data_IF_694953092074
#
_entry.id   IF_694953092074
#
_cell.length_a   1.000
_cell.length_b   1.000
_cell.length_c   1.000
_cell.angle_alpha   90.00
_cell.angle_beta   90.00
_cell.angle_gamma   90.00
#
_symmetry.space_group_name_H-M   'P 1'
#
loop_
_entity.id
_entity.type
_entity.pdbx_description
1 polymer ?
#
# COMPACT_ATOMS: atom_id res chain seq x y z
N UNK A 1 -18.17 6.42 -0.82
CA UNK A 1 -19.78 5.77 -0.48
C UNK A 1 -20.86 5.82 -1.12
N UNK A 2 -21.71 7.24 -0.39
CA UNK A 2 -22.57 7.56 -0.92
C UNK A 2 -23.28 7.54 -1.98
N UNK A 3 -22.43 7.67 -3.19
CA UNK A 3 -22.31 8.13 -4.59
C UNK A 3 -22.63 6.47 -4.97
N UNK A 4 -22.17 5.31 -4.25
CA UNK A 4 -22.22 3.67 -4.50
C UNK A 4 -20.76 3.10 -5.36
N UNK A 5 -19.75 3.91 -5.17
CA UNK A 5 -18.62 4.19 -6.02
C UNK A 5 -17.74 2.99 -5.41
N UNK A 6 -17.82 3.04 -3.43
CA UNK A 6 -17.23 2.10 -3.23
C UNK A 6 -18.24 1.17 -1.71
N UNK A 7 -17.87 -0.07 -1.85
CA UNK A 7 -18.09 -0.53 -0.51
C UNK A 7 -17.30 -1.19 0.62
N UNK A 8 -15.78 -0.76 0.21
CA UNK A 8 -14.80 -1.47 0.63
C UNK A 8 -13.56 -0.60 0.86
N UNK A 9 -12.93 -0.31 2.01
CA UNK A 9 -11.63 0.63 2.08
C UNK A 9 -10.93 -0.34 2.82
N UNK A 10 -9.86 -0.80 2.35
CA UNK A 10 -8.59 -0.82 2.52
C UNK A 10 -7.28 0.29 3.16
N UNK A 11 -7.06 0.27 4.34
CA UNK A 11 -6.05 1.12 4.98
C UNK A 11 -4.89 0.02 5.34
N UNK A 12 -3.89 0.28 4.66
CA UNK A 12 -1.97 -0.05 4.35
C UNK A 12 -1.72 0.98 5.57
N UNK A 13 -0.69 0.96 6.67
CA UNK A 13 0.04 1.72 7.55
C UNK A 13 0.92 1.06 7.97
N UNK A 14 1.88 1.66 8.64
CA UNK A 14 3.13 0.63 9.37
C UNK A 14 2.18 0.31 10.79
N UNK A 15 2.71 -0.75 11.29
CA UNK A 15 2.42 -1.00 12.61
C UNK A 15 2.29 -0.33 13.83
N UNK A 16 3.09 0.98 13.63
CA UNK A 16 2.91 1.95 15.17
C UNK A 16 1.98 2.63 14.62
N UNK A 17 1.11 2.82 13.61
CA UNK A 17 0.10 3.88 13.09
C UNK A 17 -1.24 3.44 12.83
N UNK A 18 -1.41 1.52 12.26
CA UNK A 18 -2.51 0.91 12.20
C UNK A 18 -3.45 0.90 13.47
N UNK A 19 -3.19 0.85 14.80
CA UNK A 19 -3.87 1.36 15.90
C UNK A 19 -4.79 2.93 15.71
N UNK A 20 -4.29 3.67 15.71
CA UNK A 20 -4.15 4.99 15.39
C UNK A 20 -5.40 4.91 14.55
N UNK A 21 -5.55 4.28 13.43
CA UNK A 21 -6.39 4.38 12.32
C UNK A 21 -7.53 3.80 12.76
N UNK A 22 -7.35 2.34 13.36
CA UNK A 22 -8.95 1.82 13.82
C UNK A 22 -9.08 2.30 15.15
N UNK A 23 -9.03 2.53 16.24
CA UNK A 23 -9.05 3.17 17.24
C UNK A 23 -9.40 4.62 17.62
N UNK A 24 -8.82 5.68 16.53
CA UNK A 24 -8.73 7.23 16.54
C UNK A 24 -9.38 7.38 14.91
N UNK A 25 -8.65 7.72 14.09
CA UNK A 25 -9.73 8.39 12.70
C UNK A 25 -10.50 7.82 12.21
N UNK A 26 -10.53 6.56 12.07
CA UNK A 26 -12.26 6.18 11.53
C UNK A 26 -13.30 6.43 12.73
N UNK A 27 -13.45 6.07 13.94
CA UNK A 27 -14.47 6.78 14.72
C UNK A 27 -14.33 8.07 14.85
N UNK A 28 -13.32 8.65 14.70
CA UNK A 28 -13.17 10.32 14.62
C UNK A 28 -13.96 10.94 13.40
N UNK A 29 -13.54 11.10 12.14
CA UNK A 29 -13.78 11.44 11.10
C UNK A 29 -14.42 10.75 10.22
N UNK A 30 -14.97 9.49 10.23
CA UNK A 30 -16.21 8.88 9.42
C UNK A 30 -17.69 9.70 10.34
N UNK A 31 -18.15 9.90 9.09
CA UNK A 31 -19.43 10.58 9.25
C UNK A 31 -20.18 9.89 9.69
N UNK A 32 -21.36 9.93 11.03
CA UNK A 32 -22.32 9.47 11.71
C UNK A 32 -23.29 8.72 10.26
N UNK A 33 -23.64 8.67 9.62
CA UNK A 33 -24.63 8.54 9.00
C UNK A 33 -24.32 7.56 8.12
N UNK A 34 -22.75 6.87 8.20
CA UNK A 34 -22.18 5.67 7.20
C UNK A 34 -22.02 4.63 7.76
N UNK A 35 -23.01 3.93 8.30
CA UNK A 35 -22.95 2.58 8.72
C UNK A 35 -21.76 1.64 8.38
N UNK A 36 -21.02 1.42 9.46
CA UNK A 36 -19.46 0.46 8.82
C UNK A 36 -19.27 -1.06 9.85
N UNK A 37 -18.34 -1.66 9.19
CA UNK A 37 -17.63 -2.84 9.64
C UNK A 37 -16.17 -2.65 9.71
N UNK A 38 -15.64 -1.94 10.96
CA UNK A 38 -14.22 -1.93 10.71
C UNK A 38 -13.40 -3.09 11.47
N UNK A 39 -12.87 -3.63 10.86
CA UNK A 39 -11.35 -4.92 11.78
C UNK A 39 -10.32 -4.61 10.82
N UNK A 40 -9.46 -4.52 12.43
CA UNK A 40 -7.44 -5.03 12.11
C UNK A 40 -7.26 -5.99 11.65
N UNK A 41 -6.75 -6.61 10.91
CA UNK A 41 -6.19 -7.39 10.53
C UNK A 41 -4.55 -7.73 11.99
N UNK A 42 -4.41 -9.48 12.43
CA UNK A 42 -3.58 -9.58 13.28
C UNK A 42 -3.10 -10.95 12.50
N UNK A 43 -2.11 -11.19 12.88
CA UNK A 43 -1.03 -12.22 12.00
C UNK A 43 -1.49 -13.79 13.09
N UNK A 44 -1.67 -13.48 14.45
CA UNK A 44 -2.16 -14.28 15.52
C UNK A 44 -3.89 -14.03 15.49
N UNK A 45 -4.25 -14.95 14.68
CA UNK A 45 -5.95 -14.90 15.33
C UNK A 45 -6.66 -15.71 16.22
N UNK A 46 -7.34 -15.39 17.08
CA UNK A 46 -8.28 -15.58 18.13
C UNK A 46 -9.38 -16.19 17.15
N UNK A 47 -10.39 -16.71 17.89
CA UNK A 47 -11.50 -17.80 17.77
C UNK A 47 -12.52 -15.82 17.45
N UNK A 48 -12.10 -14.78 18.51
CA UNK A 48 -13.13 -13.39 17.79
C UNK A 48 -12.60 -13.00 17.03
N UNK A 49 -11.03 -13.24 16.57
CA UNK A 49 -10.49 -12.14 15.03
C UNK A 49 -11.29 -12.94 14.58
N UNK A 50 -11.12 -14.28 14.15
CA UNK A 50 -11.69 -15.21 12.95
C UNK A 50 -13.07 -14.66 13.16
N UNK A 51 -14.26 -14.16 13.61
CA UNK A 51 -15.54 -13.66 13.74
C UNK A 51 -15.62 -12.42 13.13
N UNK A 52 -14.98 -12.04 13.37
CA UNK A 52 -14.15 -10.41 12.80
C UNK A 52 -14.08 -10.16 11.91
N UNK A 53 -13.19 -10.60 11.06
CA UNK A 53 -12.59 -11.13 9.80
C UNK A 53 -13.63 -11.39 8.91
N UNK A 54 -14.69 -12.28 9.19
CA UNK A 54 -15.34 -13.11 8.82
C UNK A 54 -16.93 -12.01 8.38
N UNK A 55 -16.98 -11.14 9.79
CA UNK A 55 -18.42 -10.17 9.17
C UNK A 55 -17.76 -9.24 8.75
N UNK A 56 -16.53 -9.01 7.61
CA UNK A 56 -16.15 -8.55 6.49
C UNK A 56 -16.58 -8.87 5.27
N UNK A 57 -17.30 -10.43 5.20
CA UNK A 57 -17.62 -10.49 3.90
C UNK A 57 -19.06 -11.06 3.84
N UNK A 58 -19.81 -10.69 5.12
CA UNK A 58 -21.34 -10.65 4.80
C UNK A 58 -22.09 -9.40 4.48
N UNK A 59 -22.88 -10.18 3.85
CA UNK A 59 -23.85 -9.42 2.52
C UNK A 59 -24.63 -8.14 3.75
N UNK A 60 -24.64 -6.91 3.02
CA UNK A 60 -25.03 -5.81 3.50
C UNK A 60 -24.71 -4.30 2.91
N UNK A 61 -25.27 -3.48 3.20
CA UNK A 61 -25.43 -2.17 2.32
C UNK A 61 -23.89 -1.29 3.64
N UNK A 62 -23.43 -2.08 4.53
CA UNK A 62 -22.39 -1.33 5.76
C UNK A 62 -21.29 -0.97 4.43
N UNK A 63 -20.34 0.01 4.89
CA UNK A 63 -19.15 0.23 4.71
C UNK A 63 -18.07 -1.08 5.20
N UNK A 64 -17.18 -1.72 4.79
CA UNK A 64 -16.51 -2.66 4.98
C UNK A 64 -15.35 -1.95 5.00
N UNK A 65 -14.29 -1.42 6.51
CA UNK A 65 -12.60 -1.50 6.28
C UNK A 65 -12.24 -2.23 7.15
N UNK A 66 -11.33 -2.78 5.90
CA UNK A 66 -10.07 -3.53 6.20
C UNK A 66 -8.62 -2.82 6.87
N UNK A 67 -8.37 -2.89 8.31
CA UNK A 67 -6.95 -2.12 8.72
C UNK A 67 -6.04 -2.99 8.53
N UNK A 68 -4.85 -3.20 7.97
CA UNK A 68 -3.32 -4.11 7.61
C UNK A 68 -2.12 -3.15 7.66
N UNK A 69 -1.40 -3.77 8.55
CA UNK A 69 0.13 -3.36 8.87
C UNK A 69 0.73 -3.67 7.67
N UNK A 70 1.78 -2.61 6.67
CA UNK A 70 2.20 -2.84 5.70
C UNK A 70 2.92 -4.45 5.56
N UNK A 71 3.66 -5.00 6.93
CA UNK A 71 4.49 -6.17 6.79
C UNK A 71 3.58 -7.15 6.88
N UNK A 72 2.51 -6.95 6.70
CA UNK A 72 1.30 -8.27 7.01
C UNK A 72 1.37 -8.67 5.16
N UNK A 73 1.70 -7.62 4.71
CA UNK A 73 1.84 -7.91 3.13
C UNK A 73 2.79 -8.47 2.42
N UNK A 74 4.63 -8.90 3.22
CA UNK A 74 5.54 -9.74 3.13
C UNK A 74 4.98 -11.05 2.95
N UNK A 75 3.85 -11.18 3.78
CA UNK A 75 3.13 -12.30 4.12
C UNK A 75 2.55 -13.20 3.00
N UNK A 76 2.14 -14.85 3.01
CA UNK A 76 1.51 -15.21 2.07
C UNK A 76 -0.14 -14.95 2.55
N UNK A 77 -0.37 -15.21 3.69
CA UNK A 77 -1.63 -15.27 4.67
C UNK A 77 -2.21 -13.77 4.71
N UNK A 78 -1.50 -12.35 4.59
CA UNK A 78 -1.80 -11.76 4.17
C UNK A 78 -2.06 -11.48 3.17
N UNK A 79 -1.52 -11.30 2.29
CA UNK A 79 -1.38 -11.27 1.09
C UNK A 79 -2.95 -12.00 0.11
N UNK A 80 -3.13 -12.89 0.32
CA UNK A 80 -4.26 -13.75 0.02
C UNK A 80 -5.66 -13.04 1.09
N UNK A 81 -5.53 -12.55 1.69
CA UNK A 81 -6.40 -12.23 3.25
C UNK A 81 -6.88 -10.83 2.15
N UNK A 82 -6.01 -9.85 1.85
CA UNK A 82 -5.62 -8.32 1.02
C UNK A 82 -6.83 -9.01 -0.22
N UNK A 83 -6.33 -9.96 -1.09
CA UNK A 83 -6.97 -10.15 -2.46
C UNK A 83 -8.43 -10.74 -2.06
N UNK A 84 -8.48 -11.28 -1.12
CA UNK A 84 -10.05 -12.04 -0.77
C UNK A 84 -10.98 -10.42 -0.55
N UNK A 85 -10.42 -9.78 0.04
CA UNK A 85 -10.95 -8.80 0.58
C UNK A 85 -11.19 -7.62 -0.44
N UNK A 86 -10.33 -7.45 -1.43
CA UNK A 86 -10.05 -6.64 -2.84
C UNK A 86 -11.27 -7.13 -4.03
N UNK A 87 -11.39 -8.89 -3.93
CA UNK A 87 -12.27 -9.41 -4.87
C UNK A 87 -13.53 -9.38 -4.25
N UNK A 88 -14.11 -9.44 -3.00
CA UNK A 88 -15.46 -9.21 -2.62
C UNK A 88 -15.85 -7.88 -2.55
N UNK A 89 -14.86 -6.95 -2.67
CA UNK A 89 -15.88 -5.56 -2.06
C UNK A 89 -15.16 -4.52 -3.73
N UNK A 90 -15.64 -3.58 -4.25
CA UNK A 90 -15.77 -2.39 -4.43
C UNK A 90 -14.66 -1.41 -3.64
N UNK A 91 -13.03 -1.57 -3.81
CA UNK A 91 -12.46 -1.12 -2.26
C UNK A 91 -11.72 0.08 -2.88
N UNK A 92 -11.69 0.96 -1.98
CA UNK A 92 -10.21 2.00 -2.35
C UNK A 92 -9.32 1.50 -1.28
N UNK A 93 -8.30 1.37 -1.77
CA UNK A 93 -6.81 1.14 -1.45
C UNK A 93 -6.12 2.29 -0.87
N UNK A 94 -5.82 2.53 0.31
CA UNK A 94 -5.46 3.65 0.61
C UNK A 94 -3.77 2.83 1.15
N UNK A 95 -2.21 4.21 1.35
CA UNK A 95 -1.50 3.57 2.11
C UNK A 95 -1.45 4.94 3.08
N UNK A 96 -0.81 4.78 4.22
CA UNK A 96 -0.27 5.40 5.08
C UNK A 96 1.30 5.39 4.99
N UNK A 97 1.86 6.47 5.11
CA UNK A 97 3.99 6.46 4.73
C UNK A 97 4.01 5.78 3.89
N UNK A 98 2.94 6.12 2.49
CA UNK A 98 3.47 5.60 1.29
C UNK A 98 5.27 5.48 0.78
N UNK A 99 6.03 5.90 1.15
CA UNK A 99 7.79 5.66 1.57
C UNK A 99 7.81 4.33 1.84
N UNK A 100 7.62 3.87 2.89
CA UNK A 100 7.45 2.37 3.07
C UNK A 100 7.20 1.41 2.01
N UNK A 101 6.93 2.06 0.80
CA UNK A 101 6.85 0.99 -0.56
C UNK A 101 8.05 1.24 -1.52
N UNK A 102 8.80 2.83 -1.46
CA UNK A 102 9.70 3.31 -2.07
C UNK A 102 10.32 1.91 -2.52
N UNK A 103 11.20 0.57 -2.08
CA UNK A 103 12.08 -0.38 -2.17
C UNK A 103 11.43 -0.89 -3.52
N UNK A 104 12.06 -1.00 -4.80
CA UNK A 104 10.95 -1.68 -5.85
C UNK A 104 11.51 -3.24 -5.47
N UNK A 105 12.54 -4.12 -5.04
CA UNK A 105 12.94 -5.17 -4.70
C UNK A 105 12.34 -5.81 -3.38
N UNK A 106 11.73 -4.65 -2.69
CA UNK A 106 10.77 -5.54 -1.22
C UNK A 106 9.78 -6.36 -2.09
N UNK A 107 9.63 -7.59 -1.52
CA UNK A 107 8.73 -8.45 -1.15
C UNK A 107 7.12 -7.42 -0.50
N UNK A 108 7.34 -6.97 0.13
CA UNK A 108 5.64 -5.73 0.32
C UNK A 108 5.27 -5.26 -0.75
N UNK A 109 6.03 -4.26 -1.29
CA UNK A 109 6.41 -3.39 -2.71
C UNK A 109 5.53 -4.15 -3.71
N UNK A 110 5.92 -4.86 -4.12
CA UNK A 110 5.42 -6.20 -5.35
C UNK A 110 4.25 -6.51 -4.81
N UNK A 111 4.20 -6.85 -3.78
CA UNK A 111 2.19 -7.62 -3.68
C UNK A 111 1.69 -6.19 -3.71
N UNK A 112 2.52 -5.11 -2.82
CA UNK A 112 1.25 -4.02 -2.60
C UNK A 112 0.99 -3.52 -3.69
N UNK A 113 1.70 -2.99 -5.18
CA UNK A 113 1.36 -2.67 -6.46
C UNK A 113 0.51 -3.78 -7.34
N UNK A 114 0.58 -5.36 -6.94
CA UNK A 114 0.20 -6.10 -7.50
C UNK A 114 -1.36 -6.30 -6.88
N UNK A 115 -1.88 -5.57 -5.62
CA UNK A 115 -2.96 -5.80 -4.53
C UNK A 115 -3.54 -4.43 -5.31
N UNK A 116 -2.79 -3.08 -5.70
CA UNK A 116 -3.35 -1.77 -5.81
C UNK A 116 -4.14 -2.27 -7.44
N UNK A 117 -3.91 -2.98 -8.03
CA UNK A 117 -4.22 -3.14 -9.45
C UNK A 117 -5.74 -3.52 -9.76
N UNK A 118 -6.19 -4.57 -8.47
CA UNK A 118 -7.08 -5.15 -8.09
C UNK A 118 -8.13 -4.10 -7.16
N UNK A 119 -7.72 -3.05 -6.72
CA UNK A 119 -8.79 -2.20 -6.16
C UNK A 119 -9.24 -1.36 -7.16
N UNK A 120 -10.75 -1.11 -6.65
CA UNK A 120 -11.52 0.06 -7.99
C UNK A 120 -10.65 1.69 -7.80
N UNK A 121 -10.29 2.19 -6.94
CA UNK A 121 -9.45 3.44 -6.41
C UNK A 121 -7.80 2.71 -5.50
N UNK A 122 -7.42 3.78 -5.63
CA UNK A 122 -5.60 4.04 -5.06
C UNK A 122 -5.43 5.40 -4.26
N UNK A 123 -4.76 5.45 -3.21
CA UNK A 123 -4.59 6.61 -2.42
C UNK A 123 -3.38 6.18 -2.06
N UNK A 124 -2.64 7.61 -2.36
CA UNK A 124 -1.21 7.32 -0.86
C UNK A 124 -1.44 8.64 -0.14
N UNK A 125 -0.84 8.24 1.54
CA UNK A 125 -0.99 9.46 2.22
C UNK A 125 0.61 9.53 2.26
N UNK A 126 1.08 10.43 2.75
CA UNK A 126 2.86 10.90 2.90
C UNK A 126 3.34 12.44 3.48
N UNK A 127 4.08 12.45 4.31
CA UNK A 127 4.51 13.61 4.57
C UNK A 127 5.48 14.35 3.65
N UNK A 128 6.55 13.37 3.28
CA UNK A 128 7.38 13.34 2.09
C UNK A 128 7.57 12.22 1.44
N UNK A 129 7.19 12.60 0.01
CA UNK A 129 6.98 10.87 -1.18
C UNK A 129 8.56 11.01 -1.01
N UNK A 130 9.20 12.17 -1.14
CA UNK A 130 10.94 11.89 -1.64
C UNK A 130 11.75 11.73 -0.22
N UNK A 131 12.20 10.81 0.39
CA UNK A 131 13.19 11.45 1.63
C UNK A 131 14.14 10.98 1.17
N UNK A 132 15.22 10.35 0.14
CA UNK A 132 16.42 10.03 -0.26
C UNK A 132 16.79 10.30 -1.27
N UNK A 133 16.09 9.64 -2.49
CA UNK A 133 16.12 10.07 -3.75
C UNK A 133 14.93 10.47 -4.54
N UNK A 134 14.92 10.70 -6.03
CA UNK A 134 13.78 11.05 -6.60
C UNK A 134 13.48 9.45 -7.55
N UNK A 135 13.94 9.04 -7.23
CA UNK A 135 13.73 7.29 -7.61
C UNK A 135 12.61 6.49 -5.92
N UNK A 136 12.77 7.28 -5.20
CA UNK A 136 11.82 7.08 -4.03
C UNK A 136 10.04 6.75 -4.35
N UNK A 137 10.00 7.57 -5.50
CA UNK A 137 8.60 8.30 -6.30
C UNK A 137 8.18 6.79 -7.03
N UNK A 138 9.32 6.20 -8.09
CA UNK A 138 8.52 5.29 -8.83
C UNK A 138 7.66 4.25 -7.82
N UNK A 139 7.96 3.44 -7.32
CA UNK A 139 6.94 2.51 -6.54
C UNK A 139 5.68 3.19 -6.36
N UNK A 140 5.50 4.53 -5.53
CA UNK A 140 4.55 5.46 -5.05
C UNK A 140 3.48 5.54 -6.13
N UNK A 141 4.21 5.96 -7.16
CA UNK A 141 3.43 6.39 -8.51
C UNK A 141 2.85 5.18 -9.28
N UNK A 142 3.63 3.54 -9.25
CA UNK A 142 3.34 2.53 -10.11
C UNK A 142 1.85 1.58 -9.26
N UNK A 143 1.98 2.25 -8.23
CA UNK A 143 0.53 2.09 -6.76
C UNK A 143 -0.26 2.75 -7.21
N UNK A 144 -0.26 4.48 -7.61
CA UNK A 144 -1.48 4.81 -7.96
C UNK A 144 -1.65 4.67 -9.42
N UNK A 145 -1.12 4.96 -10.08
CA UNK A 145 -2.08 4.47 -11.35
C UNK A 145 -0.57 3.53 -12.40
N UNK A 146 -0.33 2.69 -12.53
CA UNK A 146 0.88 2.25 -13.39
C UNK A 146 1.28 2.59 -14.23
N UNK A 147 2.29 3.08 -14.83
CA UNK A 147 2.69 3.76 -15.70
C UNK A 147 2.76 5.15 -16.09
N UNK A 148 2.19 6.10 -14.48
CA UNK A 148 1.77 7.22 -14.44
C UNK A 148 3.10 8.51 -14.67
N UNK A 149 4.65 7.70 -14.60
CA UNK A 149 5.78 8.54 -14.83
C UNK A 149 6.16 8.45 -16.34
N UNK A 150 5.83 7.53 -17.05
CA UNK A 150 5.89 7.01 -17.87
C UNK A 150 7.21 6.73 -19.14
N UNK A 151 7.37 5.63 -17.95
CA UNK A 151 8.46 4.66 -17.91
C UNK A 151 7.67 3.46 -17.98
N UNK A 152 8.15 2.13 -18.62
CA UNK A 152 7.76 0.83 -18.14
C UNK A 152 8.16 0.19 -17.38
N UNK A 153 9.68 0.68 -16.71
CA UNK A 153 10.43 -0.29 -16.04
C UNK A 153 10.82 0.90 -14.56
N UNK A 154 10.83 0.25 -13.74
CA UNK A 154 11.99 0.87 -12.34
C UNK A 154 13.75 1.42 -12.92
N UNK A 155 14.10 0.14 -13.50
CA UNK A 155 15.51 0.26 -14.74
C UNK A 155 15.72 1.18 -15.55
N UNK A 156 14.60 1.81 -16.15
CA UNK A 156 14.48 2.96 -17.81
C UNK A 156 14.13 3.91 -16.37
N UNK A 157 13.30 4.00 -15.32
CA UNK A 157 13.07 5.44 -14.57
C UNK A 157 14.60 5.41 -13.97
N UNK A 158 15.22 4.47 -13.61
CA UNK A 158 16.83 4.92 -12.47
C UNK A 158 17.66 5.26 -13.90
N UNK A 159 17.54 4.43 -14.83
CA UNK A 159 18.82 4.95 -15.72
C UNK A 159 18.71 6.06 -16.98
N UNK A 160 17.20 7.01 -16.36
CA UNK A 160 17.00 8.26 -17.03
C UNK A 160 17.18 9.28 -15.57
N UNK A 161 16.99 9.06 -14.40
CA UNK A 161 17.43 10.47 -13.77
C UNK A 161 18.39 9.99 -12.46
N UNK A 162 19.06 8.81 -12.76
CA UNK A 162 20.41 8.08 -11.42
C UNK A 162 21.51 8.36 -12.55
N UNK A 163 22.49 8.67 -11.68
CA UNK A 163 24.33 8.75 -12.19
C UNK A 163 24.78 7.77 -11.99
N UNK A 164 24.87 6.46 -12.74
CA UNK A 164 25.24 5.32 -12.26
C UNK A 164 27.34 5.37 -12.09
N UNK A 165 27.76 4.65 -11.02
CA UNK A 165 29.29 4.65 -11.20
C UNK A 165 29.55 2.47 -11.19
N UNK A 166 30.24 2.20 -11.58
CA UNK A 166 30.70 0.53 -11.36
C UNK A 166 31.71 1.40 -9.66
N UNK A 167 31.38 0.21 -8.58
CA UNK A 167 32.57 0.07 -7.90
C UNK A 167 32.38 -0.96 -7.51
N UNK A 168 33.97 -1.50 -6.71
CA UNK A 168 34.60 -2.92 -6.76
C UNK A 168 34.66 -3.40 -5.36
N UNK A 169 34.23 -4.18 -4.93
CA UNK A 169 33.57 -4.85 -3.55
C UNK A 169 34.32 -5.81 -3.38
N UNK A 170 35.41 -6.30 -2.64
CA UNK A 170 35.82 -7.32 -2.48
C UNK A 170 36.12 -8.75 -4.05
N UNK A 171 36.28 -7.99 -5.02
CA UNK A 171 36.24 -8.70 -6.14
C UNK A 171 34.71 -8.69 -6.89
N UNK A 172 33.84 -7.85 -6.72
CA UNK A 172 32.63 -8.20 -7.44
C UNK A 172 32.29 -6.41 -7.64
N UNK A 173 31.81 -6.37 -8.86
CA UNK A 173 31.55 -5.29 -9.38
C UNK A 173 30.28 -4.95 -9.14
N UNK A 174 29.79 -3.75 -8.46
CA UNK A 174 28.36 -3.33 -8.29
C UNK A 174 27.99 -1.68 -8.71
N UNK A 175 27.34 -1.81 -9.16
CA UNK A 175 26.29 -0.24 -9.72
C UNK A 175 26.11 0.58 -8.53
N UNK A 176 26.56 1.80 -8.25
CA UNK A 176 26.03 2.27 -7.03
C UNK A 176 25.63 3.42 -7.92
N UNK A 177 24.86 4.19 -7.40
CA UNK A 177 24.26 5.17 -7.46
C UNK A 177 24.65 6.57 -6.88
N UNK A 178 25.85 7.57 -7.41
CA UNK A 178 26.48 8.80 -7.38
C UNK A 178 26.15 10.21 -7.73
N UNK A 179 24.99 9.81 -7.99
CA UNK A 179 24.46 11.47 -8.35
C UNK A 179 22.72 11.17 -9.19
N UNK A 180 22.41 12.26 -9.35
CA UNK A 180 21.33 12.54 -10.23
C UNK A 180 21.02 13.38 -11.01
N UNK A 181 20.17 13.66 -12.04
CA UNK A 181 20.08 14.40 -13.41
C UNK A 181 18.56 14.13 -13.75
N UNK A 182 18.50 15.61 -14.40
CA UNK A 182 16.53 15.50 -15.48
C UNK A 182 16.05 15.67 -14.14
N UNK A 183 16.13 16.68 -13.30
CA UNK A 183 15.11 17.13 -12.39
C UNK A 183 14.46 18.12 -12.40
N UNK A 184 14.86 18.63 -13.53
CA UNK A 184 13.98 20.55 -13.93
C UNK A 184 12.63 19.80 -14.31
#
# INVERSE_FOLDING_TARGET
>A
YDKGKINGVLIVAPKGVVKNWYEGEIPTHLVDHIEHKSVLWQSSITQTQQKNLNSLFETGEDLHILVMNVEALSTKKGVDFAAKFLSSHRTLMAIDESTTIKNPEAKRTKNICALGREAAYTRILTGSPVTKSPLDLYKQCEFLCPGLLGHESYYTFRTRYAVMRTANFGGRSVQIVVGYRNLD
#
